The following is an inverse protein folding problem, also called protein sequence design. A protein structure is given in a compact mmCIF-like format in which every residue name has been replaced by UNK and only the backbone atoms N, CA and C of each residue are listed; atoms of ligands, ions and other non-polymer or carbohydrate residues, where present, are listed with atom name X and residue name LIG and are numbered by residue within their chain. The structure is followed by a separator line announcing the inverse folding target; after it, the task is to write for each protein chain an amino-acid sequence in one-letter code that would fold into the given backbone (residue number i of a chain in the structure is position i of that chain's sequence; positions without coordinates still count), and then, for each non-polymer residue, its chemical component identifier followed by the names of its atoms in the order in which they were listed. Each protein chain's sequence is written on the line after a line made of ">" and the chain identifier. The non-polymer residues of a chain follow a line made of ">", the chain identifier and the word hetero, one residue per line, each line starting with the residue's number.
data_IF_297340314851
#
_entry.id   IF_297340314851
#
_cell.length_a   1.000
_cell.length_b   1.000
_cell.length_c   1.000
_cell.angle_alpha   90.00
_cell.angle_beta   90.00
_cell.angle_gamma   90.00
#
_symmetry.space_group_name_H-M   'P 1'
#
loop_
_entity.id
_entity.type
_entity.pdbx_description
1 polymer ?
#
# COMPACT_ATOMS: atom_id res chain seq x y z
N UNK A 1 28.63 -37.50 -29.15
CA UNK A 1 28.52 -37.75 -30.51
C UNK A 1 27.65 -36.68 -30.96
N UNK A 2 28.54 -35.98 -32.45
CA UNK A 2 27.40 -35.01 -33.18
C UNK A 2 26.72 -33.77 -32.71
N UNK A 3 26.94 -32.50 -32.68
CA UNK A 3 27.53 -31.70 -33.78
C UNK A 3 26.21 -31.98 -34.82
N UNK A 4 25.34 -30.70 -35.19
CA UNK A 4 26.30 -29.24 -36.12
C UNK A 4 26.08 -28.31 -36.16
N UNK A 5 27.25 -27.24 -35.97
CA UNK A 5 27.32 -25.78 -36.84
C UNK A 5 26.28 -25.52 -37.73
N UNK A 6 25.53 -23.74 -38.37
CA UNK A 6 24.92 -23.84 -39.11
C UNK A 6 25.04 -21.95 -39.05
N UNK A 7 26.23 -21.27 -39.47
CA UNK A 7 26.71 -19.95 -39.76
C UNK A 7 25.76 -19.32 -41.06
N UNK A 8 24.82 -18.53 -40.95
CA UNK A 8 24.94 -17.50 -41.88
C UNK A 8 24.46 -16.14 -41.95
N UNK A 9 25.47 -15.28 -42.29
CA UNK A 9 25.20 -13.94 -42.19
C UNK A 9 24.70 -12.88 -43.56
N UNK A 10 23.62 -12.36 -43.23
CA UNK A 10 23.37 -11.72 -44.04
C UNK A 10 23.27 -10.11 -43.90
N UNK A 11 24.55 -9.45 -44.12
CA UNK A 11 24.65 -7.57 -44.18
C UNK A 11 24.19 -7.38 -45.68
N UNK A 12 23.50 -6.43 -45.46
CA UNK A 12 23.35 -4.95 -46.62
C UNK A 12 22.50 -4.25 -45.92
N UNK A 13 23.14 -3.21 -45.33
CA UNK A 13 23.43 -1.69 -45.93
C UNK A 13 22.95 -0.87 -46.68
N UNK A 14 22.43 0.21 -46.43
CA UNK A 14 22.75 1.33 -47.35
C UNK A 14 21.36 1.69 -48.02
N UNK A 15 20.55 3.02 -47.46
CA UNK A 15 21.19 4.25 -47.04
C UNK A 15 20.07 5.45 -47.10
N UNK A 16 20.28 6.29 -46.04
CA UNK A 16 19.69 7.91 -46.58
C UNK A 16 19.00 8.29 -45.24
N UNK A 17 19.52 9.01 -44.25
CA UNK A 17 20.11 10.55 -44.13
C UNK A 17 19.31 11.64 -44.48
N UNK A 18 18.83 12.47 -43.39
CA UNK A 18 18.60 13.79 -43.54
C UNK A 18 19.27 13.94 -41.98
N UNK A 19 19.62 14.70 -41.35
CA UNK A 19 19.92 15.93 -40.71
C UNK A 19 18.98 17.20 -40.02
N UNK A 20 19.47 17.40 -38.97
CA UNK A 20 18.46 18.04 -38.13
C UNK A 20 18.98 18.33 -36.69
N UNK A 21 20.26 18.84 -36.40
CA UNK A 21 20.68 18.99 -35.37
C UNK A 21 19.47 20.50 -34.00
N UNK A 22 19.10 20.18 -33.37
CA UNK A 22 18.47 20.66 -32.28
C UNK A 22 18.89 20.25 -30.78
N UNK A 23 19.95 21.21 -30.19
CA UNK A 23 19.93 21.04 -28.71
C UNK A 23 19.26 21.39 -27.96
N UNK A 24 18.35 20.30 -26.99
CA UNK A 24 17.76 20.69 -26.05
C UNK A 24 18.21 19.90 -25.16
N UNK A 25 19.08 19.86 -23.80
CA UNK A 25 19.12 19.92 -22.65
C UNK A 25 17.69 19.69 -22.02
N UNK A 26 16.88 18.66 -22.20
CA UNK A 26 15.88 18.37 -20.98
C UNK A 26 16.25 17.61 -20.28
N UNK A 27 16.79 18.76 -19.57
CA UNK A 27 16.94 18.44 -17.62
C UNK A 27 15.31 18.07 -17.47
N UNK A 28 15.23 16.47 -17.40
CA UNK A 28 14.43 15.83 -16.90
C UNK A 28 14.16 16.12 -15.48
N UNK A 29 13.93 17.19 -14.98
CA UNK A 29 13.73 17.75 -13.41
C UNK A 29 12.23 16.65 -13.40
N UNK A 30 12.61 15.02 -13.05
CA UNK A 30 11.50 14.76 -12.57
C UNK A 30 11.48 15.18 -11.11
N UNK A 31 10.99 16.09 -10.79
CA UNK A 31 10.11 16.53 -9.57
C UNK A 31 9.11 15.38 -9.48
N UNK A 32 9.23 14.14 -8.66
CA UNK A 32 8.25 13.18 -7.95
C UNK A 32 7.55 14.36 -7.68
N UNK A 33 6.26 14.11 -7.57
CA UNK A 33 5.35 14.94 -6.91
C UNK A 33 5.63 14.63 -5.41
N UNK A 34 6.14 15.61 -4.52
CA UNK A 34 6.24 15.92 -3.18
C UNK A 34 5.06 15.88 -2.39
N UNK A 35 4.37 14.71 -3.01
CA UNK A 35 2.75 14.10 -2.57
C UNK A 35 2.82 14.20 -1.02
N UNK A 36 2.64 15.51 0.06
CA UNK A 36 2.28 15.43 1.72
C UNK A 36 1.30 14.05 1.39
N UNK A 37 1.51 13.13 2.30
CA UNK A 37 1.08 11.87 3.27
C UNK A 37 -0.34 12.25 3.41
N UNK A 38 -1.74 12.28 2.94
CA UNK A 38 -2.90 11.93 3.46
C UNK A 38 -2.77 12.26 4.93
N UNK A 39 -3.64 13.31 5.74
CA UNK A 39 -3.63 13.64 7.33
C UNK A 39 -4.50 11.96 7.60
N UNK A 40 -3.97 11.37 8.78
CA UNK A 40 -5.22 10.85 9.59
C UNK A 40 -6.20 11.51 9.59
N UNK A 41 -7.50 10.47 9.81
CA UNK A 41 -8.48 11.24 10.15
C UNK A 41 -8.25 11.81 11.51
N UNK A 42 -9.08 13.32 12.16
CA UNK A 42 -8.76 13.63 13.52
C UNK A 42 -9.19 12.65 14.22
N UNK A 43 -10.17 12.12 14.30
CA UNK A 43 -11.18 11.47 15.90
C UNK A 43 -10.45 10.03 15.41
N UNK A 44 -9.85 9.27 14.68
CA UNK A 44 -8.63 8.41 14.75
C UNK A 44 -7.85 8.44 15.38
N UNK A 45 -7.08 9.60 14.66
CA UNK A 45 -5.51 9.83 15.25
C UNK A 45 -5.98 10.04 16.72
N UNK A 46 -6.73 11.13 17.29
CA UNK A 46 -7.10 11.14 18.76
C UNK A 46 -7.16 9.72 19.58
N UNK A 47 -7.26 8.38 18.95
CA UNK A 47 -7.18 7.42 19.55
C UNK A 47 -6.01 6.15 19.71
N UNK A 48 -5.24 6.91 18.37
CA UNK A 48 -3.95 6.72 18.58
C UNK A 48 -2.35 7.10 19.06
N UNK A 49 -1.97 6.33 20.58
CA UNK A 49 -0.80 6.96 21.07
C UNK A 49 0.10 7.33 20.15
N UNK A 50 0.84 8.98 20.01
CA UNK A 50 1.33 9.44 19.48
C UNK A 50 0.81 9.99 18.15
N UNK A 51 -0.71 10.00 18.35
CA UNK A 51 -1.58 10.67 16.83
C UNK A 51 -1.28 11.74 16.62
N UNK A 52 -1.17 12.60 17.06
CA UNK A 52 -1.21 14.29 16.44
C UNK A 52 -0.23 14.38 15.72
N UNK A 53 -0.88 14.73 14.34
CA UNK A 53 0.17 14.64 13.37
C UNK A 53 0.30 13.80 12.33
N UNK A 54 -0.42 12.34 12.92
CA UNK A 54 -0.42 11.09 12.28
C UNK A 54 -0.86 11.02 10.83
N UNK A 55 -0.13 10.59 9.68
CA UNK A 55 -0.33 10.18 8.18
C UNK A 55 -1.51 9.30 8.21
N UNK A 56 -2.13 9.09 6.99
CA UNK A 56 -3.09 7.80 6.75
C UNK A 56 -2.17 7.61 5.37
N UNK A 57 -1.56 6.00 5.89
CA UNK A 57 -0.86 5.34 5.27
C UNK A 57 -2.01 4.25 4.28
N UNK A 58 -3.23 4.05 4.34
CA UNK A 58 -4.15 2.99 3.95
C UNK A 58 -5.96 3.59 4.47
N UNK A 59 -6.61 2.88 3.83
CA UNK A 59 -7.98 2.62 4.66
C UNK A 59 -8.57 1.44 3.61
N UNK A 60 -9.32 0.88 4.07
CA UNK A 60 -10.31 0.06 3.27
C UNK A 60 -11.90 -0.12 4.33
N UNK A 61 -12.78 -0.59 3.10
CA UNK A 61 -14.05 -0.77 3.68
C UNK A 61 -14.33 -2.13 3.40
N UNK A 62 -15.15 -2.59 4.54
CA UNK A 62 -15.52 -4.33 4.26
C UNK A 62 -17.17 -4.31 4.22
N UNK A 63 -18.11 -5.40 4.50
CA UNK A 63 -19.36 -4.90 4.25
C UNK A 63 -19.90 -4.24 5.57
N UNK A 64 -19.12 -4.26 6.70
CA UNK A 64 -19.64 -3.45 7.54
C UNK A 64 -18.91 -3.05 8.48
N UNK A 65 -17.83 -3.04 7.85
CA UNK A 65 -16.04 -2.31 8.80
C UNK A 65 -15.46 -1.07 8.14
N UNK A 66 -15.02 -0.07 9.05
CA UNK A 66 -13.71 0.53 8.02
C UNK A 66 -13.10 0.13 8.89
N UNK A 67 -11.74 0.21 7.97
CA UNK A 67 -10.56 -0.10 8.47
C UNK A 67 -9.41 0.96 8.09
N UNK A 68 -8.54 1.74 9.08
CA UNK A 68 -7.75 3.09 8.64
C UNK A 68 -6.38 2.50 9.71
N UNK A 69 -5.25 2.21 8.31
CA UNK A 69 -4.13 2.65 8.42
C UNK A 69 -3.72 3.87 8.95
N UNK A 70 -2.95 4.29 9.77
CA UNK A 70 -2.13 5.58 10.01
C UNK A 70 -0.94 5.39 10.81
N UNK A 71 0.22 6.09 10.20
CA UNK A 71 1.87 5.89 10.83
C UNK A 71 1.66 7.53 11.64
N UNK A 72 1.93 7.29 13.20
CA UNK A 72 2.15 7.95 13.61
C UNK A 72 3.34 9.35 13.85
N UNK A 73 3.56 9.96 13.82
CA UNK A 73 5.14 10.90 13.87
C UNK A 73 6.17 10.26 14.54
N UNK A 74 5.52 9.28 15.66
CA UNK A 74 6.56 8.48 15.89
C UNK A 74 7.52 7.17 15.15
N UNK A 75 6.61 7.28 14.11
CA UNK A 75 6.76 6.27 12.70
C UNK A 75 6.15 4.92 13.28
N UNK A 76 5.47 4.95 14.22
CA UNK A 76 4.62 3.43 14.42
C UNK A 76 3.22 3.16 13.81
N UNK A 77 3.24 2.15 13.10
CA UNK A 77 1.75 1.54 12.21
C UNK A 77 0.60 1.38 13.19
N UNK A 78 -0.82 2.10 13.25
CA UNK A 78 -1.56 1.70 13.71
C UNK A 78 -2.67 0.97 12.74
N UNK A 79 -3.43 0.24 13.26
CA UNK A 79 -4.58 -0.46 12.59
C UNK A 79 -6.04 -0.11 13.09
N UNK A 80 -6.92 1.02 13.17
CA UNK A 80 -7.97 1.35 13.62
C UNK A 80 -9.15 0.78 13.05
N UNK A 81 -9.91 -0.38 13.59
CA UNK A 81 -11.06 -0.86 13.24
C UNK A 81 -12.22 -0.28 13.87
N UNK A 82 -13.34 -0.35 12.95
CA UNK A 82 -14.59 0.17 13.51
C UNK A 82 -15.87 -0.08 12.86
N UNK A 83 -16.91 -0.30 13.25
CA UNK A 83 -18.14 -0.68 12.52
C UNK A 83 -18.69 0.25 11.50
N UNK A 84 -18.88 0.25 10.34
CA UNK A 84 -19.23 1.32 9.38
C UNK A 84 -20.46 2.15 10.06
N UNK A 85 -21.59 1.17 10.72
CA UNK A 85 -22.56 2.25 11.35
C UNK A 85 -22.35 2.86 12.63
N UNK A 86 -20.83 2.46 13.39
CA UNK A 86 -20.40 3.06 14.67
C UNK A 86 -21.19 2.59 15.38
N UNK A 87 -21.31 1.73 15.45
CA UNK A 87 -22.50 1.03 16.84
C UNK A 87 -21.30 0.72 18.12
N UNK A 88 -20.04 0.35 17.50
CA UNK A 88 -19.22 0.26 18.86
C UNK A 88 -18.36 1.05 18.68
N UNK A 89 -17.32 1.49 19.28
CA UNK A 89 -16.49 2.30 19.58
C UNK A 89 -15.11 1.63 18.93
N UNK A 90 -14.43 2.20 17.68
CA UNK A 90 -13.63 1.88 16.92
C UNK A 90 -11.91 0.91 18.30
N UNK A 91 -11.57 0.18 17.39
CA UNK A 91 -10.37 -0.26 18.55
C UNK A 91 -8.88 -0.21 17.48
N UNK A 92 -7.83 0.90 18.66
CA UNK A 92 -6.79 0.93 17.72
C UNK A 92 -5.62 -0.20 18.37
N UNK A 93 -4.84 -0.52 17.07
CA UNK A 93 -4.18 -1.80 17.30
C UNK A 93 -2.75 -1.65 16.56
N UNK A 94 -1.76 -1.54 17.58
CA UNK A 94 -0.81 -1.69 16.55
C UNK A 94 -0.02 -2.75 15.58
N UNK A 95 0.47 -1.75 14.38
CA UNK A 95 0.27 -2.53 13.29
C UNK A 95 2.24 -3.13 12.57
N UNK A 96 2.07 -3.41 11.85
CA UNK A 96 3.36 -3.97 11.03
C UNK A 96 3.35 -3.94 9.58
N UNK A 97 3.94 -3.37 8.45
CA UNK A 97 4.16 -3.29 7.48
C UNK A 97 4.53 -5.10 7.42
N UNK A 98 4.10 -5.71 6.32
CA UNK A 98 4.40 -6.92 6.25
C UNK A 98 4.83 -7.33 4.15
N UNK A 99 5.60 -8.22 3.77
CA UNK A 99 5.97 -8.11 2.49
C UNK A 99 4.90 -8.24 1.23
N UNK A 100 3.82 -7.78 1.17
CA UNK A 100 2.67 -7.47 0.52
C UNK A 100 1.41 -7.14 1.72
N UNK A 101 1.41 -6.35 2.21
CA UNK A 101 0.36 -5.45 2.99
C UNK A 101 0.73 -5.48 4.74
N UNK A 102 -0.56 -5.94 5.59
CA UNK A 102 -0.59 -5.50 6.82
C UNK A 102 -0.69 -6.48 7.86
N UNK A 103 -0.50 -6.47 9.45
CA UNK A 103 -0.52 -7.40 10.06
C UNK A 103 -0.56 -6.96 11.67
N UNK A 104 -2.04 -6.53 12.16
CA UNK A 104 -2.19 -6.32 13.29
C UNK A 104 -2.45 -7.17 14.41
N UNK A 105 -2.33 -7.11 15.70
CA UNK A 105 -2.50 -7.72 16.85
C UNK A 105 -2.82 -7.20 17.88
N UNK A 106 -3.83 -8.30 18.47
CA UNK A 106 -5.00 -7.72 20.00
C UNK A 106 -5.31 -9.06 20.33
N UNK A 107 -4.15 -9.14 21.79
CA UNK A 107 -4.03 -10.74 22.40
C UNK A 107 -3.82 -11.46 21.71
N UNK A 108 -4.88 -12.62 21.45
CA UNK A 108 -4.99 -13.99 20.74
C UNK A 108 -5.34 -13.32 19.48
N UNK A 109 -5.91 -12.50 18.86
CA UNK A 109 -6.31 -11.94 17.61
C UNK A 109 -5.31 -11.61 16.95
N UNK A 110 -5.40 -11.72 15.79
CA UNK A 110 -4.30 -11.61 14.47
C UNK A 110 -5.05 -10.89 13.39
N UNK A 111 -4.42 -10.02 12.77
CA UNK A 111 -5.79 -9.28 11.47
C UNK A 111 -4.90 -9.20 10.22
N UNK A 112 -5.22 -10.18 9.37
CA UNK A 112 -3.67 -10.07 8.24
C UNK A 112 -4.88 -10.04 6.94
N UNK A 113 -3.86 -8.04 6.33
CA UNK A 113 -4.60 -7.62 5.40
C UNK A 113 -3.66 -8.27 4.41
N UNK A 114 -4.14 -8.82 3.24
CA UNK A 114 -3.12 -9.11 1.96
C UNK A 114 -4.03 -9.74 1.23
N UNK A 115 -3.65 -9.38 -0.18
CA UNK A 115 -4.44 -9.54 -1.32
C UNK A 115 -5.55 -9.64 -1.70
N UNK A 116 -5.91 -8.22 -1.07
CA UNK A 116 -7.80 -7.45 -1.06
C UNK A 116 -8.00 -7.95 0.14
N UNK A 117 -7.78 -9.09 0.78
CA UNK A 117 -9.19 -9.36 2.03
C UNK A 117 -8.02 -9.26 3.08
N UNK A 118 -9.01 -8.97 4.42
CA UNK A 118 -8.47 -9.16 5.68
C UNK A 118 -9.27 -10.52 5.89
N UNK A 119 -7.98 -11.31 6.71
CA UNK A 119 -8.03 -12.51 7.45
C UNK A 119 -7.84 -12.33 8.80
N UNK A 120 -8.93 -12.73 9.69
CA UNK A 120 -8.66 -12.97 11.11
C UNK A 120 -8.82 -13.99 11.73
N UNK A 121 -7.62 -14.39 12.79
CA UNK A 121 -6.91 -15.57 13.35
C UNK A 121 -7.34 -15.44 14.94
N UNK A 122 -7.93 -16.15 15.41
CA UNK A 122 -7.96 -16.34 17.12
C UNK A 122 -6.93 -17.43 17.34
N UNK A 123 -5.94 -17.34 17.92
CA UNK A 123 -5.05 -18.80 18.24
C UNK A 123 -4.31 -19.69 17.14
N UNK A 124 -4.36 -18.42 15.71
CA UNK A 124 -3.51 -19.23 14.43
C UNK A 124 -4.45 -19.81 14.01
N UNK A 125 -5.90 -20.22 14.27
CA UNK A 125 -7.20 -20.41 13.88
C UNK A 125 -7.18 -19.55 13.08
N UNK A 126 -7.80 -19.38 11.50
CA UNK A 126 -8.99 -18.64 11.26
C UNK A 126 -10.38 -18.80 11.20
N UNK A 127 -10.53 -17.97 11.65
CA UNK A 127 -12.13 -17.21 12.18
C UNK A 127 -13.12 -16.28 10.84
N UNK A 128 -12.18 -15.87 10.40
CA UNK A 128 -12.81 -15.14 9.25
C UNK A 128 -11.99 -14.56 7.95
N UNK A 129 -12.99 -14.27 7.49
CA UNK A 129 -12.23 -13.73 6.07
C UNK A 129 -13.33 -12.38 5.21
N UNK A 130 -12.81 -11.62 4.70
CA UNK A 130 -13.74 -10.00 4.06
C UNK A 130 -12.92 -9.56 3.32
N UNK A 131 -13.56 -9.05 2.22
CA UNK A 131 -13.23 -8.61 0.81
C UNK A 131 -13.20 -7.19 1.38
N UNK A 132 -11.79 -6.56 0.92
CA UNK A 132 -11.48 -4.98 1.45
C UNK A 132 -11.86 -4.37 -0.35
N UNK A 133 -12.67 -3.31 -0.12
CA UNK A 133 -12.32 -1.98 -1.01
C UNK A 133 -12.03 -1.19 -0.59
N UNK A 134 -11.01 -0.51 -1.48
CA UNK A 134 -10.18 0.80 -0.67
C UNK A 134 -11.25 1.81 -0.66
N UNK A 135 -10.90 2.79 0.71
CA UNK A 135 -11.12 3.75 1.06
C UNK A 135 -10.12 5.00 1.24
N UNK A 136 -9.99 5.79 0.14
CA UNK A 136 -8.78 6.52 0.32
C UNK A 136 -9.49 7.69 1.02
N UNK A 137 -10.53 8.09 1.37
CA UNK A 137 -10.77 9.48 2.26
C UNK A 137 -11.86 9.08 3.53
N UNK A 138 -11.18 7.99 4.36
CA UNK A 138 -12.27 7.98 5.45
C UNK A 138 -12.01 9.00 6.20
N UNK A 139 -14.12 9.06 6.53
CA UNK A 139 -13.99 10.23 7.84
C UNK A 139 -14.20 9.52 8.60
#
# INVERSE_FOLDING_TARGET
>A
MSSCLGVAVLVFLLGLVAKGCDIGSSDSDSSAPTGTAPACPGRIAAELPDGDGAELVQAFRTKNKQITLCRTASGSLYYYGEFSDGREKGIAMKARTTGGGYEARNGEYRYVIHGGVVKVYQSDRQIGEEDLSPEPSPS
#
